data_IF_580591252093
#
_entry.id   IF_580591252093
#
_cell.length_a   1.000
_cell.length_b   1.000
_cell.length_c   1.000
_cell.angle_alpha   90.00
_cell.angle_beta   90.00
_cell.angle_gamma   90.00
#
_symmetry.space_group_name_H-M   'P 1'
#
loop_
_entity.id
_entity.type
_entity.pdbx_description
1 polymer ?
#
# COMPACT_ATOMS: atom_id res chain seq x y z
N UNK A 1 5.65 28.73 31.99
CA UNK A 1 6.26 28.37 30.97
C UNK A 1 6.49 27.25 30.26
N UNK A 2 5.84 27.20 29.08
CA UNK A 2 5.85 26.11 28.46
C UNK A 2 7.35 26.09 27.55
N UNK A 3 8.23 24.93 27.65
CA UNK A 3 9.55 25.01 27.18
C UNK A 3 9.48 24.92 25.23
N UNK A 4 9.74 25.28 24.75
CA UNK A 4 9.70 25.38 23.06
C UNK A 4 10.04 23.57 22.78
N UNK A 5 9.19 22.73 21.66
CA UNK A 5 10.05 22.07 20.59
C UNK A 5 11.17 22.46 20.15
N UNK A 6 12.13 21.71 20.35
CA UNK A 6 13.20 21.42 19.29
C UNK A 6 12.81 20.86 18.10
N UNK A 7 13.05 22.20 17.40
CA UNK A 7 12.60 21.47 15.22
C UNK A 7 14.02 20.83 15.38
N UNK A 8 13.87 19.17 15.12
CA UNK A 8 14.15 18.24 14.17
C UNK A 8 15.47 19.18 12.80
N UNK A 9 16.37 18.93 12.93
CA UNK A 9 17.31 19.62 12.49
C UNK A 9 17.17 19.50 10.47
N UNK A 10 17.53 20.81 9.98
CA UNK A 10 17.79 20.80 8.29
C UNK A 10 18.21 19.70 7.78
N UNK A 11 18.63 18.64 8.06
CA UNK A 11 19.34 17.51 7.33
C UNK A 11 18.73 16.74 7.14
N UNK A 12 17.60 16.56 7.15
CA UNK A 12 16.74 15.21 6.72
C UNK A 12 16.25 15.70 5.35
N UNK A 13 16.66 15.14 4.35
CA UNK A 13 16.07 14.77 3.00
C UNK A 13 14.71 14.69 3.00
N UNK A 14 13.81 15.36 1.94
CA UNK A 14 12.58 15.44 1.63
C UNK A 14 11.99 13.88 1.39
N UNK A 15 10.88 13.35 1.87
CA UNK A 15 10.11 12.04 1.13
C UNK A 15 10.33 12.36 -0.46
N UNK A 16 10.87 11.23 -1.36
CA UNK A 16 10.66 11.39 -2.70
C UNK A 16 9.29 11.87 -3.32
N UNK A 17 9.23 13.21 -4.07
CA UNK A 17 7.93 13.64 -4.59
C UNK A 17 7.81 12.90 -5.94
N UNK A 18 7.90 12.36 -6.74
CA UNK A 18 8.18 11.56 -7.95
C UNK A 18 7.87 10.08 -8.12
N UNK A 19 7.38 9.47 -8.48
CA UNK A 19 7.47 7.93 -8.63
C UNK A 19 8.87 7.37 -9.26
N UNK A 20 9.47 8.19 -9.53
CA UNK A 20 11.14 7.89 -9.78
C UNK A 20 11.90 7.42 -8.75
N UNK A 21 11.85 8.07 -7.43
CA UNK A 21 11.93 8.10 -6.53
C UNK A 21 11.48 6.52 -5.50
N UNK A 22 10.47 6.08 -6.03
CA UNK A 22 9.92 4.54 -4.89
C UNK A 22 10.66 3.47 -6.22
N UNK A 23 11.08 4.12 -7.44
CA UNK A 23 11.52 2.58 -8.41
C UNK A 23 13.13 2.67 -7.59
N UNK A 24 13.70 3.69 -7.25
CA UNK A 24 15.35 3.56 -6.47
C UNK A 24 15.72 3.18 -5.53
N UNK A 25 14.29 3.01 -4.08
CA UNK A 25 13.94 2.39 -2.87
C UNK A 25 14.10 0.86 -3.52
N UNK A 26 13.45 0.61 -4.77
CA UNK A 26 13.51 -1.04 -5.01
C UNK A 26 14.71 -1.53 -5.27
N UNK A 27 15.52 -1.04 -5.74
CA UNK A 27 17.11 -0.94 -6.09
C UNK A 27 17.99 -0.95 -5.28
N UNK A 28 17.70 -0.61 -4.15
CA UNK A 28 18.92 -0.29 -3.36
C UNK A 28 18.74 -1.24 -2.37
N UNK A 29 17.78 -2.20 -2.36
CA UNK A 29 17.68 -3.89 -1.59
C UNK A 29 18.06 -4.78 -2.63
N UNK A 30 19.00 -5.62 -3.33
CA UNK A 30 18.62 -6.52 -4.20
C UNK A 30 18.58 -8.11 -3.57
N UNK A 31 18.22 -7.72 -2.27
CA UNK A 31 18.32 -8.98 -1.83
C UNK A 31 16.68 -9.30 -1.49
N UNK A 32 15.65 -8.65 -2.05
CA UNK A 32 14.22 -8.39 -1.80
C UNK A 32 13.66 -9.24 -3.26
N UNK A 33 14.66 -9.53 -4.02
CA UNK A 33 14.39 -10.13 -5.11
C UNK A 33 14.89 -11.86 -4.81
N UNK A 34 15.82 -12.14 -4.57
CA UNK A 34 15.97 -13.30 -4.24
C UNK A 34 15.34 -14.19 -3.17
N UNK A 35 14.48 -13.51 -2.05
CA UNK A 35 14.03 -14.05 -1.23
C UNK A 35 12.57 -15.24 -1.63
N UNK A 36 12.45 -14.98 -3.08
CA UNK A 36 10.57 -15.49 -3.40
C UNK A 36 11.34 -16.64 -3.73
N UNK A 37 11.03 -17.81 -2.99
CA UNK A 37 11.62 -19.18 -2.79
C UNK A 37 10.17 -19.84 -4.19
N UNK A 38 10.69 -20.40 -4.94
CA UNK A 38 9.99 -20.39 -5.84
C UNK A 38 9.00 -22.00 -5.64
N UNK A 39 8.61 -22.02 -4.86
CA UNK A 39 7.79 -22.76 -4.63
C UNK A 39 6.65 -23.05 -3.49
N UNK A 40 6.09 -21.99 -2.97
CA UNK A 40 5.05 -21.86 -2.80
C UNK A 40 4.18 -21.48 -3.85
N UNK A 41 3.36 -22.06 -3.81
CA UNK A 41 1.64 -21.98 -4.10
C UNK A 41 0.90 -21.14 -3.73
N UNK A 42 1.30 -19.91 -3.70
CA UNK A 42 0.89 -19.01 -3.27
C UNK A 42 0.19 -18.19 -3.97
N UNK A 43 -1.24 -17.94 -3.73
CA UNK A 43 -2.14 -16.85 -4.65
C UNK A 43 -1.75 -15.85 -5.39
N UNK A 44 -1.00 -15.74 -6.53
CA UNK A 44 -0.58 -14.36 -7.24
C UNK A 44 -1.47 -13.70 -7.09
N UNK A 45 -1.54 -12.79 -6.45
CA UNK A 45 -2.56 -11.26 -6.24
C UNK A 45 -2.39 -10.47 -7.24
N UNK A 46 -1.64 -10.25 -8.17
CA UNK A 46 -1.51 -9.67 -9.58
C UNK A 46 -0.44 -10.68 -10.40
N UNK A 47 -1.07 -11.22 -11.34
CA UNK A 47 -0.12 -12.42 -12.24
C UNK A 47 0.33 -11.26 -13.18
N UNK A 48 0.67 -10.02 -13.64
CA UNK A 48 1.19 -9.43 -14.48
C UNK A 48 2.39 -8.81 -14.27
N UNK A 49 3.17 -9.87 -15.19
CA UNK A 49 4.43 -9.23 -15.56
C UNK A 49 4.61 -7.72 -16.03
N UNK A 50 5.18 -6.81 -15.47
CA UNK A 50 5.38 -5.81 -16.50
C UNK A 50 6.80 -5.22 -16.61
N UNK A 51 7.05 -4.84 -17.75
CA UNK A 51 8.37 -4.12 -17.51
C UNK A 51 8.34 -2.47 -17.00
N UNK A 52 9.65 -2.78 -16.82
CA UNK A 52 9.66 -1.28 -15.91
C UNK A 52 9.30 0.11 -16.43
N UNK A 53 9.34 -0.11 -17.89
CA UNK A 53 8.43 1.14 -18.65
C UNK A 53 7.08 0.81 -18.20
N UNK A 54 6.56 -0.47 -18.43
CA UNK A 54 4.82 -0.60 -18.14
C UNK A 54 4.35 -0.27 -16.81
N UNK A 55 5.41 -0.92 -15.87
CA UNK A 55 4.87 -0.40 -14.33
C UNK A 55 5.09 1.49 -14.14
N UNK A 56 5.83 1.92 -14.76
CA UNK A 56 5.54 3.28 -14.60
C UNK A 56 4.51 3.88 -15.17
N UNK A 57 4.10 3.66 -16.59
CA UNK A 57 2.77 4.15 -17.49
C UNK A 57 1.44 3.88 -16.17
N UNK A 58 1.89 2.60 -15.76
CA UNK A 58 0.69 1.88 -14.89
C UNK A 58 0.50 2.73 -13.47
N UNK A 59 1.66 2.94 -12.88
CA UNK A 59 2.02 4.19 -11.73
C UNK A 59 1.51 5.22 -11.83
N UNK A 60 1.57 5.84 -13.12
CA UNK A 60 1.08 7.51 -13.18
C UNK A 60 -0.50 7.10 -13.81
N UNK A 61 -0.82 5.83 -14.17
CA UNK A 61 -2.60 5.75 -14.09
C UNK A 61 -3.19 5.85 -12.83
N UNK A 62 -2.56 4.92 -12.18
CA UNK A 62 -2.81 4.81 -10.37
C UNK A 62 -3.23 5.92 -10.22
N UNK A 63 -2.22 6.29 -9.57
CA UNK A 63 -1.95 7.78 -9.21
C UNK A 63 -2.84 8.73 -9.81
N UNK A 64 -3.21 9.00 -10.90
CA UNK A 64 -4.14 9.82 -11.42
C UNK A 64 -5.45 9.84 -11.07
N UNK A 65 -6.25 8.45 -10.96
CA UNK A 65 -7.32 7.93 -10.46
C UNK A 65 -7.54 8.41 -9.17
N UNK A 66 -6.24 7.67 -8.06
CA UNK A 66 -6.63 7.81 -7.04
C UNK A 66 -6.48 9.66 -6.70
N UNK A 67 -5.73 10.31 -7.15
CA UNK A 67 -5.75 11.74 -6.82
C UNK A 67 -7.21 12.11 -7.36
N UNK A 68 -7.46 12.11 -8.14
CA UNK A 68 -8.61 12.78 -9.18
C UNK A 68 -9.87 11.82 -9.38
N UNK A 69 -9.99 10.91 -9.04
CA UNK A 69 -10.83 9.91 -9.07
C UNK A 69 -11.02 9.19 -10.33
N UNK A 70 -10.43 9.84 -11.52
CA UNK A 70 -10.25 9.05 -12.82
C UNK A 70 -9.23 9.93 -13.56
N UNK A 71 -9.08 8.99 -14.87
CA UNK A 71 -8.23 9.73 -15.64
C UNK A 71 -8.75 9.90 -16.87
N UNK A 72 -7.70 9.51 -18.53
CA UNK A 72 -8.14 9.02 -19.53
C UNK A 72 -6.71 8.89 -20.04
N UNK A 73 -6.80 7.89 -21.16
CA UNK A 73 -5.79 7.35 -22.35
C UNK A 73 -4.68 8.35 -22.04
N UNK A 74 -5.24 9.63 -23.12
CA UNK A 74 -4.54 10.47 -23.92
C UNK A 74 -3.52 11.26 -22.44
N UNK A 75 -4.36 11.55 -21.42
CA UNK A 75 -3.51 11.89 -19.98
C UNK A 75 -2.69 11.25 -19.77
N UNK A 76 -2.68 10.00 -19.28
CA UNK A 76 -1.66 8.93 -18.90
C UNK A 76 -0.51 8.74 -20.23
N UNK A 77 -0.96 9.09 -21.45
CA UNK A 77 -0.48 9.03 -22.41
C UNK A 77 0.54 10.54 -22.78
N UNK A 78 -0.16 11.47 -22.21
CA UNK A 78 0.93 12.53 -22.35
C UNK A 78 1.91 13.03 -20.93
N UNK A 79 1.41 12.52 -19.81
CA UNK A 79 2.29 12.26 -18.78
C UNK A 79 3.39 11.67 -19.22
N UNK A 80 3.11 10.51 -19.79
CA UNK A 80 4.19 9.51 -19.42
C UNK A 80 5.31 9.08 -20.55
N UNK A 81 5.03 10.54 -21.40
CA UNK A 81 5.47 10.52 -22.74
C UNK A 81 5.45 9.48 -23.59
N UNK A 82 4.50 8.87 -23.36
CA UNK A 82 3.95 7.60 -24.44
C UNK A 82 3.11 7.91 -25.55
N UNK A 83 2.90 7.03 -26.69
CA UNK A 83 1.70 7.06 -27.57
C UNK A 83 0.66 6.41 -27.01
N UNK A 84 -0.30 7.29 -27.51
CA UNK A 84 -1.68 7.24 -27.01
C UNK A 84 -2.49 5.31 -27.17
N UNK A 85 -1.57 4.60 -28.30
CA UNK A 85 -2.19 3.03 -28.38
C UNK A 85 -1.68 2.64 -27.39
N UNK A 86 0.40 2.85 -26.85
CA UNK A 86 0.96 2.19 -25.58
C UNK A 86 0.10 2.06 -24.34
N UNK A 87 -0.73 3.39 -24.07
CA UNK A 87 -1.15 3.80 -23.05
C UNK A 87 -2.60 3.03 -23.24
N UNK A 88 -3.01 3.10 -24.08
CA UNK A 88 -4.22 1.86 -24.29
C UNK A 88 -4.37 0.73 -23.95
N UNK A 89 -3.38 0.34 -24.56
CA UNK A 89 -2.75 -1.86 -24.43
C UNK A 89 -3.09 -1.83 -23.27
N UNK A 90 -2.19 -0.90 -22.47
CA UNK A 90 -2.02 -1.31 -21.28
C UNK A 90 -3.07 -1.33 -19.93
N UNK A 91 -4.07 -0.01 -20.21
CA UNK A 91 -4.79 0.57 -19.64
C UNK A 91 -6.11 -0.82 -19.65
N UNK A 92 -6.39 -0.77 -20.66
CA UNK A 92 -7.06 -2.54 -21.51
C UNK A 92 -6.46 -3.54 -20.54
N UNK A 93 -5.18 -3.93 -20.65
CA UNK A 93 -4.21 -5.05 -19.68
C UNK A 93 -5.34 -5.14 -17.85
N UNK A 94 -4.81 -4.14 -17.66
CA UNK A 94 -5.68 -3.46 -16.38
C UNK A 94 -6.89 -3.89 -15.89
N UNK A 95 -7.46 -3.34 -17.07
CA UNK A 95 -8.99 -3.58 -17.37
C UNK A 95 -10.11 -4.82 -17.46
N UNK A 96 -8.57 -5.94 -18.11
CA UNK A 96 -8.99 -7.39 -17.91
C UNK A 96 -8.85 -7.83 -16.67
N UNK A 97 -7.47 -7.82 -16.00
CA UNK A 97 -7.64 -7.78 -14.51
C UNK A 97 -8.57 -7.46 -13.18
N UNK A 98 -9.51 -6.52 -14.09
CA UNK A 98 -9.71 -6.33 -13.04
C UNK A 98 -9.82 -4.93 -11.80
N UNK A 99 -8.71 -4.17 -12.45
CA UNK A 99 -8.04 -3.24 -11.79
C UNK A 99 -8.70 -1.71 -11.99
N UNK A 100 -9.14 -1.57 -12.84
CA UNK A 100 -9.36 -0.19 -13.73
C UNK A 100 -10.91 -0.78 -14.68
N UNK A 101 -11.84 0.38 -14.14
CA UNK A 101 -12.90 0.24 -14.83
C UNK A 101 -13.22 1.60 -15.85
N UNK A 102 -14.36 1.55 -16.90
CA UNK A 102 -14.75 2.77 -17.13
C UNK A 102 -16.09 3.34 -16.24
N UNK A 103 -15.67 4.68 -15.90
CA UNK A 103 -16.50 4.88 -14.93
C UNK A 103 -17.67 6.04 -15.64
N UNK A 104 -17.15 6.59 -16.28
CA UNK A 104 -18.18 7.86 -16.92
C UNK A 104 -17.48 7.64 -18.79
N UNK A 105 -18.58 8.40 -19.30
CA UNK A 105 -17.43 9.32 -20.72
C UNK A 105 -17.80 10.72 -20.53
N UNK A 106 -16.34 11.02 -20.73
CA UNK A 106 -16.01 12.50 -20.80
C UNK A 106 -16.73 13.67 -21.66
N UNK A 107 -17.19 14.70 -21.07
CA UNK A 107 -17.97 15.63 -21.98
C UNK A 107 -17.40 16.43 -22.82
N UNK A 108 -17.48 15.57 -24.13
CA UNK A 108 -16.82 15.81 -25.62
C UNK A 108 -16.92 17.34 -25.47
N UNK A 109 -15.90 18.29 -26.05
CA UNK A 109 -15.80 19.50 -26.47
C UNK A 109 -16.38 19.55 -28.71
N UNK A 110 -16.40 18.34 -28.73
CA UNK A 110 -16.43 17.87 -30.29
C UNK A 110 -14.98 16.62 -30.69
N UNK A 111 -15.97 15.60 -31.12
CA UNK A 111 -15.16 14.24 -31.63
C UNK A 111 -15.70 13.51 -30.66
N UNK A 112 -15.26 12.22 -30.87
CA UNK A 112 -15.48 11.07 -30.40
C UNK A 112 -15.62 11.06 -28.35
N UNK A 113 -16.30 11.46 -27.93
CA UNK A 113 -16.00 11.54 -26.21
C UNK A 113 -14.83 10.39 -25.78
N UNK A 114 -14.24 10.93 -24.98
CA UNK A 114 -13.23 10.27 -23.97
C UNK A 114 -13.92 9.42 -23.12
N UNK A 115 -13.31 8.14 -23.23
CA UNK A 115 -13.97 7.33 -21.85
C UNK A 115 -12.83 7.65 -21.05
N UNK A 116 -13.84 7.86 -19.21
CA UNK A 116 -13.01 7.87 -18.20
C UNK A 116 -12.58 6.59 -17.65
N UNK A 117 -11.39 6.54 -16.82
CA UNK A 117 -10.85 5.19 -16.57
C UNK A 117 -11.25 5.85 -14.53
N UNK A 118 -11.40 4.61 -14.17
CA UNK A 118 -11.18 4.93 -12.44
C UNK A 118 -10.58 2.86 -12.39
N UNK A 119 -10.12 3.39 -10.71
CA UNK A 119 -9.86 2.22 -10.03
C UNK A 119 -11.04 1.33 -9.83
N UNK A 120 -10.96 0.28 -10.30
CA UNK A 120 -12.49 -0.66 -9.83
C UNK A 120 -12.32 -0.56 -8.36
N UNK A 121 -13.84 -0.72 -7.99
CA UNK A 121 -14.52 -0.77 -6.79
C UNK A 121 -14.09 -2.06 -6.02
N UNK A 122 -13.81 -3.13 -7.18
CA UNK A 122 -14.01 -4.70 -6.54
C UNK A 122 -11.78 -5.18 -6.79
N UNK A 123 -11.28 -3.60 -7.39
CA UNK A 123 -10.01 -4.04 -7.58
C UNK A 123 -9.35 -5.06 -6.43
N UNK A 124 -9.62 -4.95 -4.74
CA UNK A 124 -9.00 -5.48 -3.96
C UNK A 124 -9.15 -4.35 -2.89
N UNK A 125 -8.41 -4.98 -1.39
CA UNK A 125 -8.40 -3.95 -0.59
C UNK A 125 -7.07 -4.20 0.03
N UNK A 126 -6.66 -2.99 0.93
CA UNK A 126 -5.35 -3.13 1.74
C UNK A 126 -5.79 -2.81 3.03
N UNK A 127 -4.68 -3.41 4.27
CA UNK A 127 -5.26 -3.32 5.59
C UNK A 127 -3.94 -2.74 5.73
N UNK A 128 -4.09 -1.58 7.07
CA UNK A 128 -3.28 -0.66 7.81
C UNK A 128 -3.42 -1.68 9.49
N UNK A 129 -2.12 -1.94 10.08
CA UNK A 129 -2.52 -1.97 11.42
C UNK A 129 -1.59 -1.49 11.99
N UNK A 130 -1.96 -0.72 13.83
CA UNK A 130 -1.35 -0.43 14.31
C UNK A 130 -1.44 -1.46 15.42
N UNK A 131 -0.08 -1.92 15.72
CA UNK A 131 0.08 -3.29 16.73
C UNK A 131 0.60 -2.58 18.01
N UNK A 132 -0.21 -2.20 19.00
CA UNK A 132 0.59 -1.47 20.44
C UNK A 132 0.91 -2.95 21.41
N UNK A 133 1.07 -2.44 22.95
CA UNK A 133 1.13 -3.62 23.99
C UNK A 133 0.27 -4.87 24.05
N UNK A 134 -1.17 -4.02 24.04
CA UNK A 134 -2.52 -4.91 24.58
C UNK A 134 -3.77 -5.02 23.51
N UNK A 135 -3.22 -3.94 22.12
CA UNK A 135 -4.55 -3.74 21.62
C UNK A 135 -3.42 -3.83 20.14
N UNK A 136 -4.20 -3.46 19.13
CA UNK A 136 -4.26 -3.02 17.60
C UNK A 136 -5.30 -2.18 17.02
N UNK A 137 -5.15 -1.48 16.16
CA UNK A 137 -6.37 -0.74 15.30
C UNK A 137 -5.90 -1.44 14.07
N UNK A 138 -7.00 -2.03 13.58
CA UNK A 138 -7.13 -2.47 12.38
C UNK A 138 -7.93 -1.92 10.91
N UNK A 139 -7.19 -1.01 10.09
CA UNK A 139 -8.07 -0.47 8.92
C UNK A 139 -8.15 -1.10 7.85
N UNK A 140 -8.91 -0.99 6.90
CA UNK A 140 -9.25 -1.08 5.39
C UNK A 140 -9.48 -0.27 4.77
N UNK A 141 -8.76 -0.20 3.53
CA UNK A 141 -9.00 0.72 2.40
C UNK A 141 -9.42 0.09 1.35
N UNK A 142 -9.88 0.65 0.15
CA UNK A 142 -10.03 0.10 -1.39
C UNK A 142 -8.13 0.69 -1.77
N UNK A 143 -8.34 0.20 -2.93
CA UNK A 143 -6.84 0.40 -3.89
C UNK A 143 -6.55 2.13 -4.56
N UNK A 144 -8.18 2.68 -4.70
CA UNK A 144 -8.32 3.67 -4.53
C UNK A 144 -8.72 5.13 -3.60
N UNK A 145 -7.98 4.44 -2.46
CA UNK A 145 -7.51 4.91 -1.66
C UNK A 145 -8.42 5.35 0.02
N UNK A 146 -9.93 4.80 -0.81
CA UNK A 146 -11.17 5.22 0.66
C UNK A 146 -11.29 4.15 1.41
N UNK A 147 -10.90 4.95 2.91
CA UNK A 147 -11.45 3.71 3.68
C UNK A 147 -12.55 3.45 3.88
N UNK A 148 -12.94 2.22 3.90
CA UNK A 148 -13.71 1.61 4.07
C UNK A 148 -14.29 1.00 5.61
N UNK A 149 -13.52 0.68 6.84
CA UNK A 149 -14.11 0.53 8.02
C UNK A 149 -12.77 0.46 8.54
N UNK A 150 -12.33 0.95 9.88
CA UNK A 150 -11.51 0.62 10.98
C UNK A 150 -12.51 -0.14 12.63
N UNK A 151 -11.29 -0.57 13.24
CA UNK A 151 -11.70 -0.77 14.30
C UNK A 151 -10.53 -1.37 15.23
N UNK A 152 -11.05 -1.21 16.62
CA UNK A 152 -9.90 -1.71 17.93
C UNK A 152 -10.04 -3.17 17.95
N UNK A 153 -9.18 -3.99 18.48
CA UNK A 153 -9.32 -5.27 19.02
C UNK A 153 -8.23 -5.58 20.07
N UNK A 154 -8.48 -6.19 21.22
CA UNK A 154 -7.89 -6.64 21.88
C UNK A 154 -6.36 -7.55 21.64
N UNK A 155 -5.10 -7.44 21.67
CA UNK A 155 -4.26 -8.40 21.70
C UNK A 155 -3.22 -8.57 22.97
N UNK A 156 -3.77 -9.99 23.46
CA UNK A 156 -3.36 -10.06 25.00
C UNK A 156 -2.70 -11.28 25.51
N UNK A 157 -1.63 -11.99 24.62
CA UNK A 157 -1.33 -13.27 23.89
C UNK A 157 -0.09 -12.67 24.73
N UNK A 158 0.97 -13.32 25.86
CA UNK A 158 2.11 -13.19 26.21
C UNK A 158 3.34 -13.75 25.62
N UNK A 159 3.01 -15.16 24.99
CA UNK A 159 3.65 -16.12 23.91
C UNK A 159 3.57 -15.26 22.61
N UNK A 160 4.90 -15.24 22.06
CA UNK A 160 5.21 -15.05 20.68
C UNK A 160 4.26 -15.61 19.40
N UNK A 161 4.07 -17.32 20.01
CA UNK A 161 3.24 -17.69 18.94
C UNK A 161 1.89 -18.04 18.96
N UNK A 162 1.38 -17.42 20.15
CA UNK A 162 -0.16 -17.35 20.21
C UNK A 162 -0.66 -16.20 20.52
N UNK A 163 0.51 -14.78 20.58
CA UNK A 163 0.14 -13.47 20.44
C UNK A 163 0.08 -13.31 18.53
N UNK A 164 0.80 -14.00 17.74
CA UNK A 164 1.08 -14.62 16.29
C UNK A 164 -0.18 -15.19 15.60
N UNK A 165 -0.98 -16.16 16.23
CA UNK A 165 -2.14 -16.78 16.04
C UNK A 165 -3.43 -15.87 15.90
N UNK A 166 -2.99 -15.59 17.31
CA UNK A 166 -4.62 -14.62 17.71
C UNK A 166 -4.68 -13.00 16.48
N UNK A 167 -3.22 -12.86 16.54
CA UNK A 167 -3.10 -11.62 15.00
C UNK A 167 -3.77 -12.21 13.73
N UNK A 168 -2.88 -13.48 13.63
CA UNK A 168 -3.69 -14.51 12.20
C UNK A 168 -5.23 -13.81 12.64
N UNK A 169 -6.08 -14.44 13.50
CA UNK A 169 -7.14 -14.50 13.14
C UNK A 169 -7.94 -13.72 13.73
N UNK A 170 -7.24 -12.07 13.99
CA UNK A 170 -8.26 -10.99 13.59
C UNK A 170 -7.92 -10.52 12.57
N UNK A 171 -6.89 -10.80 11.52
CA UNK A 171 -6.44 -10.26 10.37
C UNK A 171 -8.19 -11.29 9.75
N UNK A 172 -7.94 -11.97 9.41
CA UNK A 172 -9.08 -13.37 9.15
C UNK A 172 -10.04 -12.72 9.14
N UNK A 173 -11.04 -12.54 10.32
CA UNK A 173 -12.14 -12.41 10.92
C UNK A 173 -12.51 -10.75 10.19
N UNK A 174 -11.37 -9.83 10.41
CA UNK A 174 -12.07 -8.68 9.98
C UNK A 174 -12.02 -8.68 8.09
N UNK A 175 -11.15 -9.28 7.62
CA UNK A 175 -10.90 -9.26 6.02
C UNK A 175 -12.03 -9.95 5.47
N UNK A 176 -12.22 -10.94 6.25
CA UNK A 176 -12.96 -12.36 5.40
C UNK A 176 -15.18 -11.46 4.66
N UNK A 177 -14.99 -10.34 5.45
CA UNK A 177 -16.69 -9.80 5.03
C UNK A 177 -16.22 -9.48 3.94
N UNK A 178 -15.48 -8.61 4.15
CA UNK A 178 -14.89 -7.33 3.12
C UNK A 178 -14.09 -7.79 1.44
N UNK A 179 -13.70 -9.18 1.37
CA UNK A 179 -13.35 -9.70 -0.04
C UNK A 179 -14.39 -10.07 -0.91
N UNK A 180 -15.69 -10.05 -0.29
CA UNK A 180 -16.87 -10.47 -1.29
C UNK A 180 -17.23 -9.21 -1.75
N UNK A 181 -16.93 -8.52 -1.30
CA UNK A 181 -17.40 -6.64 -1.53
C UNK A 181 -16.90 -5.86 -2.30
N UNK A 182 -15.19 -5.96 -1.75
CA UNK A 182 -14.10 -5.15 -2.29
C UNK A 182 -13.13 -5.70 -3.31
N UNK A 183 -12.80 -6.92 -3.55
CA UNK A 183 -12.10 -7.97 -4.00
C UNK A 183 -11.10 -8.84 -2.88
N UNK A 184 -9.66 -8.89 -3.20
CA UNK A 184 -8.72 -9.73 -2.67
C UNK A 184 -7.94 -9.14 -1.77
N UNK A 185 -7.20 -8.85 -0.49
CA UNK A 185 -6.24 -8.59 0.14
C UNK A 185 -4.82 -8.74 -0.91
N UNK A 186 -4.62 -7.27 -0.84
CA UNK A 186 -3.47 -6.79 -1.88
C UNK A 186 -2.41 -7.18 -1.19
N UNK A 187 -2.43 -5.92 -0.34
CA UNK A 187 -1.23 -5.84 0.73
C UNK A 187 -1.84 -5.85 2.63
N UNK A 188 -0.46 -5.63 3.19
CA UNK A 188 -0.48 -5.57 4.82
C UNK A 188 0.28 -4.71 4.85
N UNK A 189 0.23 -3.47 5.29
CA UNK A 189 1.05 -2.58 6.02
C UNK A 189 0.83 -2.36 7.63
N UNK A 190 2.05 -2.23 8.35
CA UNK A 190 1.66 -2.55 9.97
C UNK A 190 2.62 -1.12 10.31
N UNK A 191 1.99 -0.39 11.19
CA UNK A 191 3.36 -0.49 12.38
C UNK A 191 3.35 -0.98 13.52
N UNK A 192 4.47 -0.79 14.54
CA UNK A 192 4.99 -1.00 15.77
C UNK A 192 6.10 -0.30 16.32
N UNK A 193 6.00 0.03 17.63
CA UNK A 193 7.71 0.31 18.33
C UNK A 193 7.90 -0.41 17.89
N UNK A 194 9.33 0.16 18.10
CA UNK A 194 10.84 -0.27 18.45
C UNK A 194 11.65 -0.37 16.83
N UNK A 195 12.33 -0.95 16.95
CA UNK A 195 13.58 -1.29 15.96
C UNK A 195 13.07 -2.08 14.88
N UNK A 196 12.62 -1.43 13.62
CA UNK A 196 12.29 -2.60 13.01
C UNK A 196 13.64 -2.97 11.27
N UNK A 197 13.81 -4.23 10.97
CA UNK A 197 14.38 -4.62 9.79
C UNK A 197 13.88 -3.78 8.22
N UNK A 198 14.38 -3.74 7.25
CA UNK A 198 13.57 -3.61 6.37
C UNK A 198 13.18 -5.01 5.51
N UNK A 199 13.35 -5.66 6.46
CA UNK A 199 12.57 -7.40 5.91
C UNK A 199 11.25 -7.17 6.88
N UNK A 200 11.21 -6.57 8.04
CA UNK A 200 10.03 -6.47 8.48
C UNK A 200 9.82 -7.17 9.89
N UNK A 201 11.69 -7.48 10.33
CA UNK A 201 11.44 -8.60 11.22
C UNK A 201 11.50 -7.04 12.51
N UNK A 202 11.23 -7.38 13.95
CA UNK A 202 11.03 -6.61 15.05
C UNK A 202 12.07 -6.94 15.87
N UNK A 203 13.61 -6.03 16.08
CA UNK A 203 14.61 -6.40 16.32
C UNK A 203 15.04 -5.99 17.91
N UNK A 204 13.77 -5.40 18.02
CA UNK A 204 13.37 -4.72 19.56
C UNK A 204 12.72 -3.71 19.19
N UNK A 205 11.79 -4.34 20.70
CA UNK A 205 10.32 -3.33 21.12
C UNK A 205 10.07 -3.14 22.71
N UNK A 206 10.16 -2.29 23.26
CA UNK A 206 10.36 -2.07 24.45
C UNK A 206 8.67 -1.97 24.81
N UNK A 207 7.65 -1.94 24.37
CA UNK A 207 6.55 -2.18 23.99
C UNK A 207 6.05 -3.57 23.50
N UNK A 208 6.55 -3.78 22.87
CA UNK A 208 5.84 -5.81 22.74
C UNK A 208 7.11 -6.33 22.45
N UNK A 209 7.79 -6.58 23.71
CA UNK A 209 8.87 -7.56 23.75
C UNK A 209 8.86 -8.83 23.52
N UNK A 210 7.58 -9.46 23.31
CA UNK A 210 7.53 -10.82 23.15
C UNK A 210 7.78 -11.15 21.46
N UNK A 211 8.29 -9.59 20.82
CA UNK A 211 8.43 -9.90 19.07
C UNK A 211 9.67 -9.85 19.34
N UNK A 212 10.56 -9.69 20.11
CA UNK A 212 12.22 -9.10 19.92
C UNK A 212 12.44 -10.67 19.00
N UNK A 213 13.84 -10.28 18.44
CA UNK A 213 14.55 -10.66 17.41
C UNK A 213 13.24 -11.50 16.20
N UNK A 214 11.95 -11.30 16.64
CA UNK A 214 10.89 -12.03 15.75
C UNK A 214 10.86 -11.95 14.03
N UNK A 215 10.84 -12.44 13.07
CA UNK A 215 10.38 -12.23 12.11
C UNK A 215 9.00 -12.07 11.70
N UNK A 216 8.64 -10.99 12.43
CA UNK A 216 6.51 -10.99 11.92
C UNK A 216 6.39 -10.83 10.37
N UNK A 217 7.01 -9.69 9.42
CA UNK A 217 6.95 -9.80 8.12
C UNK A 217 6.70 -10.99 7.22
N UNK A 218 7.72 -11.77 8.20
CA UNK A 218 7.86 -12.79 7.33
C UNK A 218 6.46 -13.85 7.22
N UNK A 219 6.34 -14.01 8.93
CA UNK A 219 5.24 -14.88 9.37
C UNK A 219 3.67 -14.31 7.94
N UNK A 220 3.40 -12.96 8.27
CA UNK A 220 2.82 -12.42 7.90
C UNK A 220 2.70 -12.48 6.38
N UNK A 221 3.64 -12.89 5.32
CA UNK A 221 3.57 -12.70 4.18
C UNK A 221 3.85 -14.48 4.12
N UNK A 222 3.93 -15.12 4.75
CA UNK A 222 3.93 -16.45 4.43
C UNK A 222 2.57 -16.73 4.71
N UNK A 223 1.48 -16.36 5.49
CA UNK A 223 0.53 -16.49 6.26
C UNK A 223 -0.75 -16.39 5.34
N UNK A 224 -0.44 -15.03 4.55
CA UNK A 224 -1.22 -14.05 3.73
C UNK A 224 -1.15 -14.16 1.91
N UNK A 225 0.13 -14.66 1.60
CA UNK A 225 0.67 -14.87 0.75
C UNK A 225 0.09 -12.87 -0.22
N UNK A 226 0.41 -12.22 0.44
CA UNK A 226 0.50 -11.28 0.18
C UNK A 226 1.91 -9.99 0.07
N UNK A 227 1.64 -9.04 -0.39
CA UNK A 227 3.39 -7.98 0.16
C UNK A 227 2.77 -7.66 1.70
N UNK A 228 3.42 -7.61 2.22
CA UNK A 228 3.24 -7.11 3.82
C UNK A 228 4.85 -6.31 4.33
N UNK A 229 4.78 -4.94 4.82
CA UNK A 229 5.37 -4.12 5.28
C UNK A 229 5.31 -3.56 7.06
N UNK A 230 6.33 -3.49 7.07
CA UNK A 230 6.35 -3.31 8.97
C UNK A 230 7.15 -2.34 9.01
N UNK A 231 6.67 -1.59 10.04
CA UNK A 231 7.23 0.10 9.83
C UNK A 231 7.18 0.33 11.78
N UNK A 232 8.04 1.24 11.77
CA UNK A 232 8.43 2.07 13.12
C UNK A 232 7.01 3.01 13.35
N UNK A 233 5.96 2.88 14.19
CA UNK A 233 5.28 3.47 14.30
C UNK A 233 4.92 5.09 14.27
N UNK A 234 6.42 6.10 14.46
CA UNK A 234 6.53 6.90 14.57
C UNK A 234 6.31 7.68 12.76
N UNK A 235 7.74 6.98 12.37
CA UNK A 235 7.84 6.67 10.75
C UNK A 235 6.35 6.77 10.09
N UNK A 236 5.86 5.92 10.36
CA UNK A 236 3.92 5.25 9.59
C UNK A 236 3.14 7.06 10.63
N UNK A 237 3.38 7.25 11.15
CA UNK A 237 2.82 8.63 11.44
C UNK A 237 3.19 9.52 11.00
N UNK A 238 4.61 10.00 10.96
CA UNK A 238 5.35 11.26 10.18
C UNK A 238 4.53 11.24 8.81
N UNK A 239 4.85 9.69 8.06
CA UNK A 239 4.20 9.26 6.41
C UNK A 239 2.44 9.60 6.11
N UNK A 240 2.00 9.45 7.24
CA UNK A 240 0.91 9.30 7.15
C UNK A 240 0.11 11.36 7.10
N UNK A 241 0.72 11.82 8.29
CA UNK A 241 0.45 13.64 7.83
C UNK A 241 0.96 14.25 6.47
N UNK A 242 2.25 13.10 6.25
CA UNK A 242 2.88 14.27 5.13
C UNK A 242 1.76 13.75 3.92
N UNK A 243 1.50 12.56 3.61
CA UNK A 243 0.16 11.92 2.91
C UNK A 243 -0.76 12.48 2.75
N UNK A 244 -1.60 13.12 4.10
CA UNK A 244 -2.94 13.83 4.00
C UNK A 244 -2.73 15.33 3.77
N UNK A 245 -1.21 15.73 4.48
CA UNK A 245 -1.52 17.35 3.88
C UNK A 245 -0.98 17.22 2.34
N UNK A 246 -0.55 16.39 1.51
CA UNK A 246 -0.34 16.54 0.30
C UNK A 246 -1.45 15.97 -0.55
N UNK A 247 -1.91 15.45 -0.13
CA UNK A 247 -3.78 15.27 -0.98
C UNK A 247 -4.20 16.82 -0.72
N UNK A 248 -4.50 17.29 0.23
CA UNK A 248 -5.35 18.59 0.33
C UNK A 248 -4.78 20.22 0.05
N UNK A 249 -3.39 19.66 -0.47
CA UNK A 249 -3.02 20.69 -1.06
C UNK A 249 -2.47 21.80 -0.03
N UNK A 250 -1.95 21.53 1.31
CA UNK A 250 -1.53 22.20 2.57
C UNK A 250 -0.03 22.67 2.73
N UNK A 251 0.87 21.81 1.43
CA UNK A 251 2.25 22.06 1.45
C UNK A 251 2.56 22.80 0.33
N UNK A 252 2.55 24.62 0.55
CA UNK A 252 3.59 25.08 0.09
C UNK A 252 4.90 25.44 0.48
#
# INVERSE_FOLDING_TARGET
MKAPFKTFGDDAKPPPSSSEDWTDMSNAHPGLASAIDSNANLPVVCPISLTARQARIAATAVDQMRFNGTTTIQKVATLTGTSHTTAGILLKQLANFGLVHTDSVAKSQGGRPARNLAISPKAGLVIGIDLRSNDLIIAAMTLAGNVITCQRAPITRSDANQRLNQLYSIIEDFTRPLIKSYGPLCAIGMSTTGIITPTGRVDRSDQVPVFDNFPLGHHLRMRFGVNVRIENDINCAAWGEFATRTQNGTLE
#
